data_IF_297756957615
#
_entry.id   IF_297756957615
#
_cell.length_a   1.000
_cell.length_b   1.000
_cell.length_c   1.000
_cell.angle_alpha   90.00
_cell.angle_beta   90.00
_cell.angle_gamma   90.00
#
_symmetry.space_group_name_H-M   'P 1'
#
loop_
_entity.id
_entity.type
_entity.pdbx_description
1 polymer ?
#
# COMPACT_ATOMS: atom_id res chain seq x y z
N UNK A 1 6.33 -18.39 28.58
CA UNK A 1 5.73 -17.21 28.82
C UNK A 1 5.88 -16.22 28.25
N UNK A 2 6.63 -16.13 27.34
CA UNK A 2 6.77 -14.76 26.42
C UNK A 2 5.75 -15.33 25.07
N UNK A 3 5.47 -15.94 24.72
CA UNK A 3 4.45 -16.57 23.68
C UNK A 3 3.06 -16.12 24.20
N UNK A 4 2.85 -15.90 25.21
CA UNK A 4 1.20 -15.92 26.03
C UNK A 4 1.54 -14.55 25.84
N UNK A 5 2.36 -13.92 26.07
CA UNK A 5 2.29 -12.68 26.90
C UNK A 5 2.47 -11.05 25.00
N UNK A 6 3.02 -11.86 24.14
CA UNK A 6 2.49 -11.74 23.08
C UNK A 6 1.64 -11.54 22.11
N UNK A 7 0.93 -12.80 22.70
CA UNK A 7 -0.84 -13.02 22.00
C UNK A 7 -1.60 -12.30 22.78
N UNK A 8 -1.61 -12.02 24.37
CA UNK A 8 -2.51 -10.99 24.85
C UNK A 8 -2.00 -9.33 24.75
N UNK A 9 -0.72 -9.30 24.28
CA UNK A 9 -0.56 -7.79 23.60
C UNK A 9 -1.36 -7.11 22.31
N UNK A 10 -0.75 -8.02 21.45
CA UNK A 10 -1.44 -8.19 19.65
C UNK A 10 -3.30 -7.81 19.61
N UNK A 11 -3.72 -9.19 20.61
CA UNK A 11 -4.99 -8.88 21.31
C UNK A 11 -5.78 -7.36 22.02
N UNK A 12 -4.84 -7.02 22.89
CA UNK A 12 -5.19 -5.31 23.46
C UNK A 12 -5.06 -4.48 22.29
N UNK A 13 -3.95 -5.00 21.53
CA UNK A 13 -3.44 -3.89 19.93
C UNK A 13 -4.68 -3.62 19.15
N UNK A 14 -5.46 -5.18 18.37
CA UNK A 14 -6.45 -5.31 17.41
C UNK A 14 -7.26 -4.67 18.08
N UNK A 15 -8.07 -5.07 19.06
CA UNK A 15 -9.20 -4.99 20.24
C UNK A 15 -9.37 -3.01 19.89
N UNK A 16 -8.22 -2.70 19.97
CA UNK A 16 -8.76 -1.12 20.17
C UNK A 16 -9.16 -0.52 19.02
N UNK A 17 -8.75 -1.11 18.15
CA UNK A 17 -8.94 -0.65 16.17
C UNK A 17 -8.74 0.64 16.23
N UNK A 18 -7.41 1.18 17.05
CA UNK A 18 -7.05 2.22 16.37
C UNK A 18 -6.14 2.45 15.29
N UNK A 19 -5.53 1.16 15.66
CA UNK A 19 -4.09 1.13 14.81
C UNK A 19 -2.57 1.95 15.67
N UNK A 20 -1.90 1.56 14.46
CA UNK A 20 -0.52 2.50 14.85
C UNK A 20 -0.91 4.28 15.42
N UNK A 21 -1.36 4.72 14.26
CA UNK A 21 -2.06 6.37 14.66
C UNK A 21 -2.17 6.56 16.00
N UNK A 22 -3.18 5.32 16.55
CA UNK A 22 -3.80 5.45 17.75
C UNK A 22 -2.49 5.54 19.13
N UNK A 23 -2.12 4.65 18.79
CA UNK A 23 -0.61 5.01 19.56
C UNK A 23 0.70 6.05 19.74
N UNK A 24 0.58 6.44 18.34
CA UNK A 24 0.98 7.90 18.16
C UNK A 24 0.42 9.03 19.06
N UNK A 25 -0.74 8.73 18.10
CA UNK A 25 -1.49 10.26 18.86
C UNK A 25 -1.85 9.83 20.68
N UNK A 26 -2.03 8.90 21.08
CA UNK A 26 -1.67 8.72 22.65
C UNK A 26 -0.52 9.27 23.70
N UNK A 27 0.67 9.48 21.98
CA UNK A 27 2.15 9.87 22.78
C UNK A 27 2.95 9.06 23.28
N UNK A 28 2.45 7.97 22.79
CA UNK A 28 3.45 6.66 23.61
C UNK A 28 5.04 6.59 23.07
N UNK A 29 5.89 6.51 24.46
CA UNK A 29 7.07 6.56 24.86
C UNK A 29 8.05 5.64 24.87
N UNK A 30 7.15 4.50 24.40
CA UNK A 30 8.25 3.28 24.20
C UNK A 30 7.28 2.13 22.95
N UNK A 31 7.94 1.76 21.74
CA UNK A 31 7.51 1.08 20.75
C UNK A 31 7.12 -0.16 21.86
N UNK A 32 6.07 -0.45 20.99
CA UNK A 32 5.07 -1.92 21.78
C UNK A 32 5.65 -3.15 21.28
N UNK A 33 6.43 -4.28 22.12
CA UNK A 33 7.28 -5.11 21.81
C UNK A 33 6.88 -6.37 20.83
N UNK A 34 5.33 -6.35 20.09
CA UNK A 34 4.90 -6.45 19.27
C UNK A 34 5.48 -6.13 17.58
N UNK A 35 6.20 -5.45 17.98
CA UNK A 35 6.52 -4.17 16.72
C UNK A 35 8.08 -4.27 16.67
N UNK A 36 8.50 -5.20 17.31
CA UNK A 36 10.28 -5.75 17.60
C UNK A 36 10.55 -6.86 16.41
N UNK A 37 11.27 -6.55 15.02
CA UNK A 37 11.53 -7.15 14.47
C UNK A 37 12.57 -8.44 14.98
N UNK A 38 12.34 -8.97 14.27
CA UNK A 38 14.01 -10.33 15.09
C UNK A 38 15.58 -9.80 14.15
N UNK A 39 16.39 -9.82 14.47
CA UNK A 39 17.65 -9.55 14.13
C UNK A 39 17.70 -9.96 12.85
N UNK A 40 17.24 -10.85 12.09
CA UNK A 40 17.27 -11.67 11.15
C UNK A 40 16.67 -11.16 10.42
N UNK A 41 15.18 -10.57 10.68
CA UNK A 41 14.56 -9.35 9.72
C UNK A 41 15.34 -8.55 9.31
N UNK A 42 16.22 -7.43 9.38
CA UNK A 42 16.82 -6.26 9.66
C UNK A 42 18.25 -6.68 8.74
N UNK A 43 18.08 -6.96 7.33
CA UNK A 43 19.18 -6.89 6.54
C UNK A 43 19.73 -5.63 6.82
N UNK A 44 20.98 -5.58 7.29
CA UNK A 44 21.82 -4.25 7.37
C UNK A 44 21.67 -3.64 6.11
N UNK A 45 21.23 -2.69 5.87
CA UNK A 45 21.52 -2.10 4.37
C UNK A 45 23.10 -1.70 4.48
N UNK A 46 23.68 -2.76 3.44
CA UNK A 46 24.59 -2.62 2.54
C UNK A 46 25.03 -1.25 2.26
N UNK A 47 26.29 -0.36 2.96
CA UNK A 47 26.57 0.35 2.23
C UNK A 47 26.79 0.31 0.65
N UNK A 48 25.86 0.50 -0.43
CA UNK A 48 25.86 -0.12 -1.71
C UNK A 48 26.52 1.32 -2.02
N UNK A 49 28.34 1.68 -2.27
CA UNK A 49 28.49 2.54 -2.93
C UNK A 49 28.93 2.56 -4.56
N UNK A 50 27.78 2.00 -4.77
CA UNK A 50 27.36 1.92 -6.47
C UNK A 50 26.08 2.86 -6.46
N UNK A 51 26.28 3.91 -7.91
CA UNK A 51 25.03 4.41 -8.46
C UNK A 51 24.45 3.63 -9.15
N UNK A 52 23.44 2.86 -8.55
CA UNK A 52 22.70 2.32 -9.07
C UNK A 52 21.32 3.61 -9.42
N UNK A 53 21.03 3.86 -10.76
CA UNK A 53 19.90 4.88 -10.69
C UNK A 53 18.24 3.74 -11.10
N UNK A 54 17.62 3.89 -10.29
CA UNK A 54 16.12 3.39 -10.60
C UNK A 54 15.86 3.88 -11.69
N UNK A 55 15.56 2.70 -12.77
CA UNK A 55 14.88 3.17 -14.26
C UNK A 55 13.63 3.99 -14.33
N UNK A 56 13.78 4.82 -14.90
CA UNK A 56 12.99 6.25 -15.44
C UNK A 56 12.50 5.64 -16.85
N UNK A 57 10.60 5.60 -16.93
CA UNK A 57 10.49 5.35 -18.05
C UNK A 57 9.69 6.29 -18.80
N UNK A 58 9.33 7.02 -19.60
CA UNK A 58 8.93 7.93 -20.50
C UNK A 58 7.66 7.72 -21.04
N UNK A 59 6.44 7.63 -21.00
CA UNK A 59 5.26 7.57 -21.81
C UNK A 59 4.66 8.43 -22.66
N UNK A 60 5.42 9.75 -22.86
CA UNK A 60 4.67 10.88 -23.39
C UNK A 60 4.49 10.96 -24.75
N UNK A 61 5.33 9.92 -25.46
CA UNK A 61 4.97 9.79 -26.96
C UNK A 61 4.90 7.94 -27.42
N UNK A 62 4.45 7.37 -26.55
CA UNK A 62 4.15 6.10 -26.41
C UNK A 62 2.85 5.83 -27.61
N UNK A 63 1.58 6.99 -27.77
CA UNK A 63 1.02 6.95 -28.86
C UNK A 63 1.60 7.61 -30.01
N UNK A 64 2.63 8.03 -30.31
CA UNK A 64 2.75 8.69 -31.46
C UNK A 64 3.47 8.03 -32.94
N UNK A 65 4.10 7.17 -32.71
CA UNK A 65 4.59 6.29 -33.98
C UNK A 65 4.98 4.68 -32.92
N UNK A 66 4.78 3.25 -33.65
CA UNK A 66 5.03 2.27 -33.85
C UNK A 66 6.48 1.80 -33.01
N UNK A 67 7.38 2.28 -33.37
CA UNK A 67 8.47 2.77 -32.99
C UNK A 67 8.62 3.44 -31.77
N UNK A 68 8.48 4.22 -31.43
CA UNK A 68 8.01 4.69 -30.12
C UNK A 68 7.72 3.41 -28.79
N UNK A 69 6.53 3.17 -29.44
CA UNK A 69 5.58 2.31 -28.79
C UNK A 69 6.66 1.06 -28.50
N UNK A 70 7.62 0.05 -29.37
CA UNK A 70 8.35 -0.98 -29.54
C UNK A 70 9.50 -0.51 -28.35
N UNK A 71 9.96 0.57 -28.75
CA UNK A 71 10.99 1.16 -27.79
C UNK A 71 10.51 0.99 -26.08
N UNK A 72 9.52 1.81 -25.70
CA UNK A 72 9.10 1.91 -24.35
C UNK A 72 8.61 0.64 -23.93
N UNK A 73 7.95 -0.59 -24.48
CA UNK A 73 7.89 -1.57 -24.34
C UNK A 73 9.37 -2.79 -24.11
N UNK A 74 9.73 -2.47 -24.66
CA UNK A 74 11.27 -2.98 -24.66
C UNK A 74 11.93 -2.46 -23.00
N UNK A 75 11.88 -1.18 -23.01
CA UNK A 75 12.32 -0.66 -22.01
C UNK A 75 11.90 -1.23 -20.52
N UNK A 76 10.33 -1.10 -20.14
CA UNK A 76 9.78 -1.76 -19.59
C UNK A 76 10.07 -3.43 -18.97
N UNK A 77 10.29 -4.24 -20.14
CA UNK A 77 10.51 -5.36 -20.26
C UNK A 77 11.87 -5.59 -19.20
N UNK A 78 12.88 -5.31 -19.92
CA UNK A 78 14.12 -4.63 -19.73
C UNK A 78 14.60 -4.23 -17.83
N UNK A 79 14.09 -3.08 -17.49
CA UNK A 79 13.27 -2.47 -16.50
C UNK A 79 13.07 -3.78 -15.23
N UNK A 80 11.82 -4.49 -15.87
CA UNK A 80 11.04 -5.65 -15.22
C UNK A 80 12.57 -6.73 -14.77
N UNK A 81 13.09 -7.01 -15.88
CA UNK A 81 13.78 -8.40 -15.77
C UNK A 81 15.11 -8.25 -14.79
N UNK A 82 15.43 -7.02 -15.18
CA UNK A 82 17.12 -6.30 -14.49
C UNK A 82 16.91 -6.03 -12.99
N UNK A 83 15.21 -4.98 -12.78
CA UNK A 83 15.56 -4.33 -11.44
C UNK A 83 14.15 -5.10 -10.44
N UNK A 84 13.55 -5.12 -11.68
CA UNK A 84 11.85 -6.38 -11.26
C UNK A 84 10.98 -4.87 -10.38
N UNK A 85 11.63 -3.59 -10.56
CA UNK A 85 10.67 -2.37 -10.60
C UNK A 85 11.59 -0.82 -11.06
N UNK A 86 10.66 -0.07 -11.26
CA UNK A 86 11.11 1.00 -12.33
C UNK A 86 10.10 2.44 -12.02
N UNK A 87 10.11 3.30 -12.45
CA UNK A 87 9.60 4.66 -12.51
C UNK A 87 8.73 4.58 -14.05
N UNK A 88 7.74 5.69 -13.54
CA UNK A 88 7.07 6.04 -15.30
C UNK A 88 6.91 7.77 -14.65
N UNK A 89 7.26 8.37 -16.10
CA UNK A 89 6.80 9.23 -15.88
C UNK A 89 5.92 9.59 -17.30
N UNK A 90 5.01 11.11 -17.52
CA UNK A 90 4.38 11.38 -18.24
C UNK A 90 3.28 10.38 -18.74
N UNK A 91 2.41 9.39 -17.76
CA UNK A 91 1.75 8.60 -18.03
C UNK A 91 0.27 8.91 -18.09
N UNK A 92 -0.20 10.30 -18.25
CA UNK A 92 -1.05 10.79 -18.44
C UNK A 92 -2.16 10.64 -17.54
N UNK A 93 -1.78 10.83 -16.02
CA UNK A 93 -2.73 10.66 -15.17
C UNK A 93 -2.65 12.28 -14.55
N UNK A 94 -3.57 13.37 -14.74
CA UNK A 94 -3.41 14.09 -13.98
C UNK A 94 -2.88 14.30 -12.64
N UNK A 95 -2.02 15.59 -12.88
CA UNK A 95 -1.17 15.60 -11.45
C UNK A 95 -2.75 16.20 -10.56
N UNK A 96 -3.31 16.91 -10.71
CA UNK A 96 -4.25 16.96 -10.01
C UNK A 96 -5.45 16.06 -8.96
N UNK A 97 -5.64 15.03 -10.14
CA UNK A 97 -5.41 13.42 -9.15
C UNK A 97 -5.33 12.83 -8.71
N UNK A 98 -3.67 12.56 -8.61
CA UNK A 98 -2.39 12.53 -7.63
C UNK A 98 -2.96 13.20 -6.37
N UNK A 99 -3.08 14.36 -6.46
CA UNK A 99 -3.01 15.19 -4.75
C UNK A 99 -3.90 15.01 -4.30
N UNK A 100 -5.62 15.10 -5.28
CA UNK A 100 -6.85 14.98 -4.36
C UNK A 100 -6.46 13.25 -3.77
N UNK A 101 -6.35 12.63 -4.72
CA UNK A 101 -6.06 11.00 -4.05
C UNK A 101 -5.14 11.39 -2.17
N UNK A 102 -4.54 12.08 -3.08
CA UNK A 102 -3.45 11.99 -1.47
C UNK A 102 -3.92 12.65 -0.10
N UNK A 103 -4.73 13.60 -0.31
CA UNK A 103 -5.17 14.72 0.07
C UNK A 103 -6.54 13.51 0.60
N UNK A 104 -7.22 12.70 -0.10
CA UNK A 104 -8.09 11.37 0.54
C UNK A 104 -7.47 10.68 1.44
N UNK A 105 -6.45 10.13 1.15
CA UNK A 105 -5.82 9.43 2.44
C UNK A 105 -5.43 10.00 3.49
N UNK A 106 -5.24 11.31 3.13
CA UNK A 106 -4.59 11.92 4.65
C UNK A 106 -5.62 11.89 5.48
N UNK A 107 -7.12 12.60 4.63
CA UNK A 107 -8.04 13.15 5.51
C UNK A 107 -9.14 12.26 5.86
N UNK A 108 -8.79 10.43 5.19
CA UNK A 108 -9.03 9.63 6.03
C UNK A 108 -8.36 9.42 7.41
N UNK A 109 -7.40 9.59 6.98
CA UNK A 109 -6.37 8.84 8.50
C UNK A 109 -6.51 10.11 10.03
N UNK A 110 -6.68 11.65 9.46
CA UNK A 110 -7.23 12.77 10.13
C UNK A 110 -8.83 12.83 11.07
N UNK A 111 -10.11 11.98 10.34
CA UNK A 111 -10.87 11.22 11.00
C UNK A 111 -10.65 11.14 12.40
N UNK A 112 -11.91 11.70 12.76
CA UNK A 112 -11.98 10.65 14.32
C UNK A 112 -11.93 9.30 14.46
N UNK A 113 -11.79 8.70 15.23
CA UNK A 113 -11.47 7.26 15.56
C UNK A 113 -13.00 6.40 15.94
N UNK A 114 -13.70 6.78 16.02
CA UNK A 114 -14.95 6.04 15.98
C UNK A 114 -15.45 6.11 14.44
N UNK A 115 -15.49 7.03 13.93
CA UNK A 115 -15.77 7.20 12.64
C UNK A 115 -14.85 6.31 11.80
N UNK A 116 -13.46 5.92 12.19
CA UNK A 116 -13.06 5.10 10.98
C UNK A 116 -12.93 3.95 11.34
N UNK A 117 -13.49 3.39 12.62
CA UNK A 117 -13.59 1.78 13.74
C UNK A 117 -14.71 1.35 12.85
N UNK A 118 -15.72 2.06 11.90
CA UNK A 118 -16.57 1.49 11.61
C UNK A 118 -16.03 0.42 10.75
N UNK A 119 -15.08 1.11 9.53
CA UNK A 119 -14.48 0.02 9.03
C UNK A 119 -13.33 -0.51 9.51
N UNK A 120 -13.23 -0.80 10.54
CA UNK A 120 -11.80 -1.94 11.19
C UNK A 120 -12.50 -2.52 11.22
N UNK A 121 -12.06 -4.16 10.08
CA UNK A 121 -12.34 -5.50 9.97
C UNK A 121 -11.11 -6.34 9.33
N UNK A 122 -11.30 -7.38 10.06
CA UNK A 122 -10.06 -8.91 9.95
C UNK A 122 -11.00 -9.72 8.18
N UNK A 123 -12.24 -9.58 8.22
CA UNK A 123 -13.11 -10.07 7.08
C UNK A 123 -13.31 -9.61 5.97
N UNK A 124 -13.41 -9.89 5.11
CA UNK A 124 -13.00 -9.22 3.80
C UNK A 124 -14.51 -8.48 3.77
N UNK A 125 -14.18 -7.37 3.38
CA UNK A 125 -15.04 -6.12 3.03
C UNK A 125 -14.58 -5.66 1.60
N UNK A 126 -15.87 -4.81 0.85
CA UNK A 126 -15.10 -3.93 -0.32
C UNK A 126 -14.16 -2.84 0.30
N UNK A 127 -14.51 -1.97 1.37
CA UNK A 127 -13.49 -1.34 1.86
C UNK A 127 -13.04 -1.89 3.17
N UNK A 128 -11.99 -2.17 3.61
CA UNK A 128 -11.42 -2.31 4.56
C UNK A 128 -10.45 -1.67 5.65
N UNK A 129 -10.13 -1.27 6.42
CA UNK A 129 -9.32 -1.02 7.53
C UNK A 129 -8.83 -1.43 8.21
N UNK A 130 -7.43 -1.28 8.64
CA UNK A 130 -6.48 -2.07 9.05
C UNK A 130 -5.09 -2.27 9.46
N UNK A 131 -4.83 -2.38 10.92
CA UNK A 131 -3.26 -1.72 11.17
C UNK A 131 -2.63 -2.73 10.10
N UNK A 132 -2.37 -4.52 10.34
CA UNK A 132 -1.65 -5.04 9.83
C UNK A 132 -2.74 -6.67 9.67
N UNK A 133 -2.09 -6.83 8.23
CA UNK A 133 -3.44 -7.92 7.41
C UNK A 133 -2.48 -9.14 8.31
N UNK A 134 -1.55 -9.49 8.67
CA UNK A 134 -0.87 -10.26 9.36
C UNK A 134 -0.30 -10.41 10.43
N UNK A 135 -1.27 -9.86 11.30
CA UNK A 135 -1.24 -9.56 12.79
C UNK A 135 -0.52 -10.76 13.86
N UNK A 136 -1.62 -11.95 13.28
CA UNK A 136 -1.53 -13.01 14.22
C UNK A 136 -0.67 -13.82 13.52
N UNK A 137 -0.13 -13.74 12.52
CA UNK A 137 0.65 -14.80 11.72
C UNK A 137 2.02 -14.12 11.80
N UNK A 138 2.26 -12.97 11.38
CA UNK A 138 3.78 -12.68 11.84
C UNK A 138 4.83 -12.09 12.78
N UNK A 139 5.99 -12.86 12.60
CA UNK A 139 6.77 -12.71 13.35
C UNK A 139 6.72 -10.99 14.58
N UNK A 140 6.79 -10.13 13.42
CA UNK A 140 6.40 -8.57 14.47
C UNK A 140 5.09 -7.84 13.36
N UNK A 141 4.99 -7.47 13.89
CA UNK A 141 4.01 -6.24 13.45
C UNK A 141 4.80 -5.24 12.34
N UNK A 142 3.75 -4.84 11.60
CA UNK A 142 4.31 -3.50 10.87
C UNK A 142 4.04 -1.84 11.61
N UNK A 143 5.13 -1.13 11.25
CA UNK A 143 4.74 0.03 12.43
C UNK A 143 4.23 1.19 11.25
N UNK A 144 2.66 0.74 10.70
CA UNK A 144 1.89 1.58 9.74
C UNK A 144 0.39 0.92 9.78
N UNK A 145 -0.32 2.34 9.28
CA UNK A 145 -2.15 1.39 9.04
C UNK A 145 -2.17 1.42 7.75
N UNK A 146 -2.88 0.59 7.17
CA UNK A 146 -3.81 0.95 6.06
C UNK A 146 -5.36 0.56 5.93
N UNK A 147 -5.88 1.21 4.67
CA UNK A 147 -6.78 0.75 4.33
C UNK A 147 -6.55 -0.02 2.80
N UNK A 148 -7.72 -1.22 2.26
CA UNK A 148 -7.65 -1.59 1.12
C UNK A 148 -9.04 -1.16 0.49
N UNK A 149 -9.05 -1.17 -0.89
CA UNK A 149 -10.77 -0.78 -1.29
C UNK A 149 -10.37 -1.73 -2.61
N UNK A 150 -10.94 -2.79 -2.53
CA UNK A 150 -11.45 -3.48 -4.01
C UNK A 150 -12.29 -2.73 -5.10
N UNK A 151 -11.74 -2.43 -6.15
CA UNK A 151 -12.61 -1.23 -7.09
C UNK A 151 -12.75 -2.97 -8.03
N UNK A 152 -12.13 -4.02 -8.25
CA UNK A 152 -12.83 -5.13 -9.19
C UNK A 152 -12.62 -6.16 -8.69
N UNK A 153 -13.27 -7.59 -9.10
CA UNK A 153 -14.42 -6.79 -10.36
C UNK A 153 -15.93 -6.56 -10.51
N UNK A 154 -16.22 -6.68 -9.26
CA UNK A 154 -17.58 -6.29 -8.47
C UNK A 154 -16.98 -4.40 -7.94
N UNK A 155 -17.60 -3.52 -8.51
CA UNK A 155 -17.56 -2.13 -7.67
C UNK A 155 -18.18 -1.89 -6.48
N UNK A 156 -17.44 -1.13 -5.44
CA UNK A 156 -17.88 -1.50 -4.33
C UNK A 156 -19.04 -0.08 -5.13
N UNK A 157 -20.37 -0.13 -3.71
CA UNK A 157 -20.94 0.96 -3.68
C UNK A 157 -20.80 1.88 -3.17
N UNK A 158 -21.37 3.15 -3.40
CA UNK A 158 -20.65 4.19 -2.59
C UNK A 158 -21.01 4.44 -1.35
N UNK A 159 -22.20 3.54 -0.81
CA UNK A 159 -22.45 3.44 0.81
C UNK A 159 -21.23 2.52 1.40
N UNK A 160 -21.28 1.90 0.51
CA UNK A 160 -19.69 1.29 1.30
C UNK A 160 -18.29 1.84 0.89
N UNK A 161 -18.33 2.97 0.75
CA UNK A 161 -17.33 3.66 0.80
C UNK A 161 -17.20 4.75 1.77
N UNK A 162 -15.56 5.49 2.86
CA UNK A 162 -15.89 6.71 3.70
C UNK A 162 -16.40 7.90 2.62
N UNK A 163 -17.08 8.67 3.22
CA UNK A 163 -17.68 9.53 2.74
C UNK A 163 -16.38 10.81 2.48
N UNK A 164 -15.36 10.93 2.80
CA UNK A 164 -14.06 11.27 2.66
C UNK A 164 -13.49 10.93 1.60
N UNK A 165 -13.45 9.67 1.41
CA UNK A 165 -12.97 9.06 -0.04
C UNK A 165 -14.09 8.62 -1.33
N UNK A 166 -15.36 8.97 -0.68
CA UNK A 166 -16.71 9.00 -2.14
C UNK A 166 -16.23 10.17 -2.44
N UNK A 167 -15.37 10.79 -3.50
CA UNK A 167 -15.00 11.71 -4.18
C UNK A 167 -15.73 11.34 -5.41
N UNK A 168 -16.83 11.71 -5.83
CA UNK A 168 -17.60 11.54 -6.83
C UNK A 168 -16.92 12.14 -8.86
N UNK A 169 -15.44 12.50 -8.19
CA UNK A 169 -15.11 13.22 -9.50
C UNK A 169 -13.32 12.33 -9.55
N UNK A 170 -12.89 11.86 -8.71
CA UNK A 170 -11.22 11.51 -8.79
C UNK A 170 -11.61 9.76 -9.23
N UNK A 171 -12.23 9.09 -9.01
CA UNK A 171 -12.58 7.57 -9.92
C UNK A 171 -13.06 7.56 -10.84
N UNK A 172 -13.09 8.35 -11.79
CA UNK A 172 -13.17 8.07 -13.16
C UNK A 172 -11.22 7.51 -13.55
N UNK A 173 -11.28 6.17 -12.80
CA UNK A 173 -10.42 5.31 -12.89
C UNK A 173 -11.09 4.40 -14.35
N UNK A 174 -11.21 4.67 -15.49
CA UNK A 174 -12.08 3.83 -16.18
C UNK A 174 -11.00 2.58 -15.81
N UNK A 175 -11.42 1.27 -16.03
CA UNK A 175 -11.30 -0.27 -15.17
C UNK A 175 -10.01 -0.53 -16.42
N UNK A 176 -9.01 0.09 -16.64
CA UNK A 176 -8.33 -0.17 -18.58
C UNK A 176 -6.80 0.05 -17.70
N UNK A 177 -6.81 0.78 -16.67
CA UNK A 177 -5.09 1.37 -16.51
C UNK A 177 -4.52 1.27 -14.45
N UNK A 178 -4.90 0.49 -14.06
CA UNK A 178 -4.64 0.17 -12.93
C UNK A 178 -4.16 -0.92 -12.82
N UNK A 179 -2.15 -1.18 -13.38
CA UNK A 179 -1.37 -2.42 -13.15
C UNK A 179 0.11 -1.07 -13.28
N UNK A 180 0.39 -0.58 -12.32
CA UNK A 180 1.47 -0.63 -11.62
C UNK A 180 1.38 -0.90 -10.49
N UNK A 181 1.94 -1.84 -10.30
CA UNK A 181 3.06 -2.41 -8.88
C UNK A 181 2.32 -2.20 -7.67
N UNK A 182 1.75 -3.53 -7.24
CA UNK A 182 2.48 -3.26 -5.88
C UNK A 182 2.32 -5.29 -5.93
N UNK A 183 3.27 -5.88 -5.27
CA UNK A 183 3.74 -7.06 -5.12
C UNK A 183 2.78 -8.02 -5.04
N UNK A 184 2.76 -9.41 -5.74
CA UNK A 184 2.17 -10.19 -5.14
C UNK A 184 3.06 -11.48 -6.08
N UNK A 185 4.14 -12.50 -5.45
CA UNK A 185 4.49 -13.77 -5.25
C UNK A 185 5.09 -14.00 -6.68
N UNK A 186 6.33 -14.32 -7.35
CA UNK A 186 6.61 -15.28 -8.39
C UNK A 186 7.07 -16.10 -7.26
N UNK A 187 5.89 -16.74 -7.05
CA UNK A 187 6.08 -18.35 -7.35
C UNK A 187 6.33 -19.14 -8.13
N UNK A 188 7.57 -19.14 -8.57
CA UNK A 188 7.93 -20.37 -9.76
C UNK A 188 7.34 -21.15 -10.03
N UNK A 189 6.43 -21.50 -11.17
CA UNK A 189 6.55 -22.91 -11.92
C UNK A 189 7.76 -22.80 -13.15
N UNK A 190 8.77 -23.96 -12.89
CA UNK A 190 9.80 -24.01 -13.76
C UNK A 190 9.24 -25.04 -14.45
N UNK A 191 9.08 -24.97 -15.83
CA UNK A 191 9.15 -25.72 -17.11
C UNK A 191 7.79 -26.42 -17.10
#
# INVERSE_FOLDING_TARGET
MADSERVKELKAFDETKLGVKGLVDAGITKIPQIFYHPPDNIKKSRDTTTDYAIPVIDLAKIHEDPCTHKRVVESVRDASETFGFFQIINHGIPVSTMKEMKEGVLNFYEQDSEVKKKYYTREPKPFMYYSNITLFTAAAATWKDSFLCNMAPVRPKPEDLPVICSVERSLRMRSEQCEVVCGCDCVGERI
#
